data_IF_897546316524
#
_entry.id   IF_897546316524
#
_cell.length_a   1.000
_cell.length_b   1.000
_cell.length_c   1.000
_cell.angle_alpha   90.00
_cell.angle_beta   90.00
_cell.angle_gamma   90.00
#
_symmetry.space_group_name_H-M   'P 1'
#
loop_
_entity.id
_entity.type
_entity.pdbx_description
1 polymer ?
#
# COMPACT_ATOMS: atom_id res chain seq x y z
N UNK A 1 -5.97 -6.08 -24.82
CA UNK A 1 -5.52 -6.62 -23.35
C UNK A 1 -4.55 -5.32 -23.27
N UNK A 2 -3.99 -5.37 -21.91
CA UNK A 2 -2.82 -4.52 -21.17
C UNK A 2 -1.61 -4.92 -21.68
N UNK A 3 -0.79 -3.79 -23.03
CA UNK A 3 0.30 -4.25 -23.03
C UNK A 3 1.29 -4.32 -21.81
N UNK A 4 1.49 -2.93 -21.59
CA UNK A 4 2.54 -2.79 -19.78
C UNK A 4 1.58 -2.90 -18.88
N UNK A 5 2.35 -3.09 -17.34
CA UNK A 5 1.48 -3.59 -16.69
C UNK A 5 2.64 -3.31 -15.51
N UNK A 6 2.64 -2.88 -14.57
CA UNK A 6 3.59 -2.46 -12.98
C UNK A 6 2.80 -2.60 -11.91
N UNK A 7 3.50 -2.85 -10.91
CA UNK A 7 3.27 -2.26 -9.53
C UNK A 7 3.38 -1.10 -8.78
N UNK A 8 2.85 -0.24 -7.93
CA UNK A 8 2.96 0.64 -7.61
C UNK A 8 2.82 0.90 -5.81
N UNK A 9 4.07 0.75 -5.15
CA UNK A 9 3.82 0.68 -3.75
C UNK A 9 3.47 1.72 -2.80
N UNK A 10 2.85 2.42 -2.15
CA UNK A 10 2.52 3.39 -1.31
C UNK A 10 3.24 3.04 0.19
N UNK A 11 4.42 3.87 0.65
CA UNK A 11 4.60 3.82 2.17
C UNK A 11 3.84 5.10 2.46
N UNK A 12 3.44 4.71 3.46
CA UNK A 12 2.27 5.54 4.42
C UNK A 12 2.85 6.60 5.44
N UNK A 13 3.08 8.08 5.01
CA UNK A 13 3.94 8.69 6.02
C UNK A 13 3.52 9.30 6.72
N UNK A 14 2.29 9.23 6.73
CA UNK A 14 1.31 9.90 8.11
C UNK A 14 -0.18 9.32 7.92
N UNK A 15 -0.39 8.96 9.02
CA UNK A 15 -1.91 8.12 9.32
C UNK A 15 -2.64 8.21 8.28
N UNK A 16 -3.57 7.32 7.14
CA UNK A 16 -4.47 7.49 6.41
C UNK A 16 -5.77 7.38 6.31
N UNK A 17 -6.65 8.60 5.96
CA UNK A 17 -8.17 7.98 6.27
C UNK A 17 -8.55 8.00 4.43
N UNK A 18 -8.96 6.56 4.35
CA UNK A 18 -9.64 6.08 3.01
C UNK A 18 -10.82 6.19 3.40
N UNK A 19 -11.64 6.89 3.65
CA UNK A 19 -12.85 6.80 4.32
C UNK A 19 -14.17 5.81 3.50
N UNK A 20 -14.84 5.36 3.67
CA UNK A 20 -15.90 4.02 3.16
C UNK A 20 -17.02 4.97 3.86
N UNK A 21 -17.19 6.27 3.67
CA UNK A 21 -18.94 6.56 4.30
C UNK A 21 -19.14 6.46 5.89
N UNK A 22 -20.50 7.73 6.11
CA UNK A 22 -20.40 7.67 7.68
C UNK A 22 -21.12 6.21 8.01
N UNK A 23 -20.98 5.26 8.83
CA UNK A 23 -21.38 4.53 9.42
C UNK A 23 -22.33 4.24 10.87
N UNK A 24 -23.12 3.37 10.99
CA UNK A 24 -23.72 3.28 12.13
C UNK A 24 -23.03 1.97 13.00
N UNK A 25 -21.57 2.46 13.63
CA UNK A 25 -21.28 1.49 14.12
C UNK A 25 -20.40 2.43 15.74
N UNK A 26 -19.47 1.77 15.99
CA UNK A 26 -18.70 2.38 17.08
C UNK A 26 -17.92 3.53 16.46
N UNK A 27 -17.44 3.47 15.10
CA UNK A 27 -16.71 4.43 14.74
C UNK A 27 -17.37 5.04 13.50
N UNK A 28 -17.66 6.57 13.52
CA UNK A 28 -18.34 7.19 12.90
C UNK A 28 -17.70 6.84 11.44
N UNK A 29 -16.69 7.39 11.29
CA UNK A 29 -15.94 7.52 10.07
C UNK A 29 -14.78 6.37 10.02
N UNK A 30 -15.01 5.38 9.59
CA UNK A 30 -14.65 4.01 9.29
C UNK A 30 -13.81 3.99 7.94
N UNK A 31 -12.29 3.64 7.94
CA UNK A 31 -11.63 3.35 6.87
C UNK A 31 -12.36 2.40 5.74
N UNK A 32 -12.21 2.23 4.15
CA UNK A 32 -12.26 1.42 3.36
C UNK A 32 -11.69 0.19 3.61
N UNK A 33 -12.13 -1.24 3.80
CA UNK A 33 -11.90 -2.23 4.23
C UNK A 33 -12.31 -3.72 2.67
N UNK A 34 -11.97 -4.53 2.63
CA UNK A 34 -11.95 -5.61 2.07
C UNK A 34 -13.59 -6.49 2.47
N UNK A 35 -14.36 -6.96 2.08
CA UNK A 35 -15.64 -6.91 3.07
C UNK A 35 -15.23 -8.13 3.45
N UNK A 36 -14.92 -9.28 2.76
CA UNK A 36 -14.29 -10.85 3.54
C UNK A 36 -13.73 -11.28 4.52
N UNK A 37 -12.57 -10.04 3.91
CA UNK A 37 -11.17 -10.19 4.76
C UNK A 37 -11.25 -8.76 6.27
N UNK A 38 -11.64 -8.03 5.88
CA UNK A 38 -12.00 -6.88 6.44
C UNK A 38 -10.66 -6.12 6.31
N UNK A 39 -9.50 -6.94 5.61
CA UNK A 39 -8.18 -5.64 5.57
C UNK A 39 -8.60 -4.52 4.88
N UNK A 40 -7.63 -3.37 5.54
CA UNK A 40 -7.44 -1.73 5.25
C UNK A 40 -7.41 -2.16 3.30
N UNK A 41 -8.04 -1.44 2.76
CA UNK A 41 -7.96 -1.25 1.07
C UNK A 41 -8.21 0.32 1.07
N UNK A 42 -7.72 1.23 -0.16
CA UNK A 42 -8.13 2.19 -1.08
C UNK A 42 -8.51 1.58 -2.26
N UNK A 43 -9.75 1.86 -2.49
CA UNK A 43 -10.71 1.53 -3.55
C UNK A 43 -9.91 1.74 -5.08
N UNK A 44 -9.79 1.96 -6.03
CA UNK A 44 -8.99 1.99 -7.20
C UNK A 44 -9.23 3.26 -7.85
N UNK A 45 -10.58 3.95 -7.56
CA UNK A 45 -11.35 5.35 -7.84
C UNK A 45 -10.54 6.08 -7.09
N UNK A 46 -10.51 6.29 -5.86
CA UNK A 46 -9.66 6.76 -4.99
C UNK A 46 -7.98 7.30 -5.24
N UNK A 47 -7.38 5.88 -5.46
CA UNK A 47 -6.29 6.00 -5.75
C UNK A 47 -5.88 6.70 -7.45
N UNK A 48 -6.72 6.36 -8.50
CA UNK A 48 -6.95 6.96 -9.57
C UNK A 48 -7.29 8.51 -9.75
N UNK A 49 -8.11 9.06 -8.53
CA UNK A 49 -8.10 10.22 -8.25
C UNK A 49 -7.31 10.99 -7.56
N UNK A 50 -6.12 10.94 -6.88
CA UNK A 50 -5.31 11.11 -6.25
C UNK A 50 -3.93 10.95 -6.97
N UNK A 51 -3.62 10.53 -7.45
CA UNK A 51 -2.83 9.99 -8.86
C UNK A 51 -2.94 11.16 -9.94
N UNK A 52 -4.38 11.10 -10.38
CA UNK A 52 -4.50 12.26 -11.40
C UNK A 52 -4.23 13.42 -10.68
N UNK A 53 -4.67 13.82 -9.53
CA UNK A 53 -4.64 15.43 -8.66
C UNK A 53 -2.79 15.81 -8.69
N UNK A 54 -2.19 14.58 -8.65
CA UNK A 54 -0.87 14.85 -8.44
C UNK A 54 -0.58 15.41 -9.72
N UNK A 55 -1.00 15.21 -10.94
CA UNK A 55 -0.34 15.19 -11.99
C UNK A 55 -0.87 16.48 -12.62
N UNK A 56 -2.17 16.84 -11.87
CA UNK A 56 -2.54 18.41 -12.04
C UNK A 56 -1.77 19.60 -11.48
N UNK A 57 -1.67 19.01 -10.36
CA UNK A 57 -1.07 19.75 -9.45
C UNK A 57 0.62 20.09 -9.71
N UNK A 58 1.30 18.94 -10.28
CA UNK A 58 2.58 18.96 -11.02
C UNK A 58 3.44 19.06 -12.09
N UNK A 59 2.46 18.87 -13.15
CA UNK A 59 2.40 19.54 -14.59
C UNK A 59 1.81 20.56 -15.34
N UNK A 60 2.38 21.53 -16.05
CA UNK A 60 1.88 22.22 -16.62
C UNK A 60 0.58 22.14 -17.29
N UNK A 61 -0.41 23.38 -17.70
CA UNK A 61 -1.67 22.89 -17.97
C UNK A 61 -1.51 22.73 -18.82
N UNK A 62 -0.25 22.73 -20.02
CA UNK A 62 -0.50 21.97 -21.34
C UNK A 62 -0.14 20.56 -21.48
N UNK A 63 -0.45 19.90 -20.18
CA UNK A 63 -0.50 18.84 -20.23
C UNK A 63 -1.80 18.24 -19.85
N UNK A 64 -2.64 18.65 -19.84
CA UNK A 64 -4.49 18.75 -19.48
C UNK A 64 -4.90 17.47 -20.32
N UNK A 65 -4.66 17.89 -21.98
CA UNK A 65 -5.21 16.65 -22.68
C UNK A 65 -4.04 15.16 -22.28
N UNK A 66 -2.87 15.37 -22.10
CA UNK A 66 -1.88 14.06 -21.46
C UNK A 66 -2.84 13.72 -20.31
N UNK A 67 -3.01 14.15 -19.33
CA UNK A 67 -4.05 14.10 -18.25
C UNK A 67 -5.25 12.91 -18.80
N UNK A 68 -5.88 14.15 -19.16
CA UNK A 68 -7.27 13.20 -19.94
C UNK A 68 -7.07 11.99 -20.74
N UNK A 69 -6.07 11.61 -21.55
CA UNK A 69 -5.38 10.44 -22.02
C UNK A 69 -5.40 9.48 -21.19
N UNK A 70 -4.45 9.99 -20.00
CA UNK A 70 -3.96 9.04 -19.17
C UNK A 70 -4.96 8.23 -18.41
N UNK A 71 -5.60 9.45 -17.46
CA UNK A 71 -7.13 9.50 -16.26
C UNK A 71 -8.21 8.82 -16.76
N UNK A 72 -8.64 9.58 -18.23
CA UNK A 72 -9.84 9.36 -18.91
C UNK A 72 -10.33 10.94 -17.97
N UNK A 73 -11.68 11.35 -19.54
CA UNK A 73 -12.28 12.63 -19.26
C UNK A 73 -13.11 12.48 -18.13
N UNK A 74 -13.38 13.97 -17.49
CA UNK A 74 -14.40 14.06 -16.22
C UNK A 74 -16.13 14.02 -16.24
N UNK A 75 -17.02 14.19 -17.78
CA UNK A 75 -17.87 14.07 -17.79
C UNK A 75 -18.61 12.38 -18.17
N UNK A 76 -17.69 11.52 -18.59
CA UNK A 76 -18.02 10.39 -18.91
C UNK A 76 -18.09 10.12 -20.26
N UNK A 77 -18.43 10.97 -21.03
CA UNK A 77 -18.70 10.88 -22.38
C UNK A 77 -17.02 11.12 -22.91
N UNK A 78 -16.76 11.05 -22.75
CA UNK A 78 -15.35 11.77 -23.66
C UNK A 78 -13.85 10.21 -23.68
N UNK A 79 -14.37 9.11 -23.25
CA UNK A 79 -13.82 7.64 -23.47
C UNK A 79 -13.27 7.46 -22.09
N UNK A 80 -12.39 6.08 -22.57
CA UNK A 80 -11.89 5.71 -21.24
C UNK A 80 -10.03 6.02 -20.98
N UNK A 81 -9.89 6.48 -19.82
CA UNK A 81 -8.41 6.47 -19.90
C UNK A 81 -7.33 5.31 -20.10
N UNK A 82 -6.36 5.70 -20.37
CA UNK A 82 -4.87 4.69 -20.98
C UNK A 82 -4.77 3.58 -20.16
N UNK A 83 -5.26 3.81 -18.69
CA UNK A 83 -4.73 3.33 -17.77
C UNK A 83 -5.36 2.57 -16.49
N UNK A 84 -5.63 1.59 -16.19
CA UNK A 84 -6.75 1.02 -15.06
C UNK A 84 -5.88 0.68 -14.13
N UNK A 85 -6.72 1.19 -12.88
CA UNK A 85 -5.90 1.15 -11.59
C UNK A 85 -6.65 0.16 -10.93
N UNK A 86 -5.92 -0.81 -10.17
CA UNK A 86 -6.16 -1.67 -8.81
C UNK A 86 -7.00 -0.81 -7.55
N UNK A 87 -7.35 -1.63 -7.16
CA UNK A 87 -7.03 -1.19 -5.58
C UNK A 87 -5.83 -1.35 -4.96
N UNK A 88 -6.02 -0.34 -4.09
CA UNK A 88 -4.42 0.08 -3.31
C UNK A 88 -4.71 -1.46 -2.06
N UNK A 89 -3.86 -2.51 -2.07
CA UNK A 89 -4.14 -3.28 -1.04
C UNK A 89 -2.62 -3.48 0.34
N UNK A 90 -3.48 -3.46 1.45
CA UNK A 90 -2.72 -3.65 2.63
C UNK A 90 -1.41 -4.81 2.35
N UNK A 91 0.08 -4.73 2.15
CA UNK A 91 1.07 -5.71 2.50
C UNK A 91 2.02 -5.84 3.56
N UNK A 92 1.94 -4.84 4.16
CA UNK A 92 2.72 -4.64 5.70
C UNK A 92 1.83 -3.76 6.58
N UNK A 93 1.23 -4.01 7.49
CA UNK A 93 0.98 -3.40 8.93
C UNK A 93 1.58 -3.48 9.67
N UNK A 94 2.01 -2.02 10.55
CA UNK A 94 2.76 -1.57 11.42
C UNK A 94 2.01 -2.31 12.66
N UNK A 95 2.48 -2.87 13.66
CA UNK A 95 1.47 -2.88 15.00
C UNK A 95 2.66 -2.87 15.91
N UNK A 96 2.48 -2.19 16.80
CA UNK A 96 3.50 -2.48 18.35
C UNK A 96 3.93 -3.45 18.51
N UNK A 97 5.30 -3.16 19.06
CA UNK A 97 5.94 -4.07 19.58
C UNK A 97 6.88 -3.35 20.63
N UNK A 98 6.39 -4.76 21.93
CA UNK A 98 7.36 -4.24 22.80
C UNK A 98 9.19 -4.49 22.71
N UNK A 99 9.75 -5.13 21.79
CA UNK A 99 10.91 -5.13 21.31
C UNK A 99 10.99 -3.82 19.65
N UNK A 100 11.96 -3.03 19.38
CA UNK A 100 12.49 -2.05 18.71
C UNK A 100 11.12 -1.25 17.67
N UNK A 101 10.42 -0.90 18.74
CA UNK A 101 9.03 -0.02 18.34
C UNK A 101 8.05 -0.41 17.94
N UNK A 102 8.08 -1.04 16.32
CA UNK A 102 7.04 -1.70 15.88
C UNK A 102 7.86 -3.04 15.33
N UNK A 103 6.34 -3.77 14.31
CA UNK A 103 6.77 -4.52 13.52
C UNK A 103 5.80 -4.24 12.61
N UNK A 104 6.32 -5.06 11.03
CA UNK A 104 5.80 -5.00 9.68
C UNK A 104 5.19 -6.27 9.94
N UNK A 105 4.15 -6.23 10.08
CA UNK A 105 3.28 -7.74 9.90
C UNK A 105 2.21 -8.03 8.81
N UNK A 106 2.72 -9.21 8.64
CA UNK A 106 1.97 -9.56 7.36
C UNK A 106 1.79 -11.37 7.43
N UNK A 107 1.54 -11.93 6.15
CA UNK A 107 0.97 -13.59 6.49
C UNK A 107 0.74 -14.01 5.39
N UNK A 108 0.74 -15.44 5.69
CA UNK A 108 0.43 -16.44 4.42
C UNK A 108 0.00 -16.04 3.18
N UNK A 109 -1.58 -15.60 3.28
CA UNK A 109 -2.08 -15.29 2.49
C UNK A 109 -2.58 -13.93 1.88
N UNK A 110 -1.76 -12.92 2.51
CA UNK A 110 -1.27 -11.60 2.10
C UNK A 110 0.29 -11.82 1.28
N UNK A 111 1.08 -12.40 1.24
CA UNK A 111 2.08 -12.69 0.80
C UNK A 111 1.62 -13.72 -0.11
N UNK A 112 0.87 -14.42 -0.49
CA UNK A 112 -0.15 -15.62 -1.58
C UNK A 112 -0.60 -14.47 -2.70
N UNK A 113 -1.65 -13.48 -2.24
CA UNK A 113 -1.98 -12.55 -2.70
C UNK A 113 -1.42 -11.65 -3.84
N UNK A 114 -0.31 -11.01 -3.05
CA UNK A 114 1.06 -10.36 -3.32
C UNK A 114 1.82 -11.49 -5.14
N UNK A 115 2.18 -12.63 -4.57
CA UNK A 115 2.86 -13.12 -5.48
C UNK A 115 1.75 -13.58 -6.69
N UNK A 116 0.31 -14.43 -6.88
CA UNK A 116 -0.28 -14.26 -7.47
C UNK A 116 -0.54 -12.58 -8.15
N UNK A 117 -0.23 -11.61 -7.88
CA UNK A 117 -0.31 -10.10 -8.67
C UNK A 117 0.75 -9.91 -9.21
N UNK A 118 2.12 -10.28 -8.73
CA UNK A 118 3.33 -10.20 -9.71
C UNK A 118 3.65 -11.26 -10.88
N UNK A 119 2.83 -12.75 -10.63
CA UNK A 119 2.79 -13.78 -11.92
C UNK A 119 1.77 -12.96 -13.09
N UNK A 120 0.20 -12.62 -12.44
CA UNK A 120 -0.54 -12.05 -13.22
C UNK A 120 -0.02 -10.44 -14.25
N UNK A 121 1.18 -9.81 -13.46
CA UNK A 121 1.34 -9.15 -14.39
C UNK A 121 3.24 -9.05 -14.95
N UNK A 122 2.85 -10.45 -15.07
CA UNK A 122 4.95 -11.22 -15.72
C UNK A 122 5.63 -10.72 -14.97
N UNK A 123 5.61 -10.43 -13.38
CA UNK A 123 6.81 -9.82 -12.91
C UNK A 123 7.35 -11.59 -12.37
N UNK A 124 8.62 -11.61 -11.66
CA UNK A 124 9.26 -12.59 -10.37
C UNK A 124 8.29 -13.04 -9.72
N UNK A 125 7.85 -13.76 -9.34
CA UNK A 125 7.40 -13.96 -7.92
C UNK A 125 8.33 -14.34 -6.98
N UNK A 126 8.02 -14.68 -5.94
CA UNK A 126 9.03 -15.09 -4.58
C UNK A 126 9.18 -16.61 -4.84
N UNK A 127 10.56 -17.13 -5.34
CA UNK A 127 10.53 -18.09 -5.21
C UNK A 127 11.56 -18.73 -4.43
N UNK A 128 11.49 -20.03 -3.75
CA UNK A 128 12.56 -21.45 -3.39
C UNK A 128 13.60 -21.85 -3.70
N UNK A 129 14.36 -22.53 -3.36
CA UNK A 129 15.73 -22.75 -4.42
C UNK A 129 15.34 -23.47 -5.59
N UNK A 130 14.50 -25.05 -4.95
CA UNK A 130 13.85 -25.72 -6.03
C UNK A 130 12.69 -25.00 -6.99
N UNK A 131 12.60 -23.94 -7.33
CA UNK A 131 11.89 -23.06 -7.97
C UNK A 131 10.36 -22.85 -7.18
N UNK A 132 9.53 -23.53 -6.53
CA UNK A 132 8.31 -23.61 -5.90
C UNK A 132 8.12 -22.29 -5.50
N UNK A 133 7.19 -21.57 -5.48
CA UNK A 133 6.32 -20.35 -5.00
C UNK A 133 6.60 -20.67 -3.35
N UNK A 134 7.16 -19.37 -2.37
CA UNK A 134 7.58 -18.83 -0.69
C UNK A 134 5.86 -19.32 -0.91
N UNK A 135 5.46 -20.01 0.32
CA UNK A 135 4.98 -20.26 1.04
C UNK A 135 5.08 -20.38 2.04
N UNK A 136 5.00 -19.40 3.42
CA UNK A 136 5.50 -19.68 4.61
C UNK A 136 4.04 -20.20 5.39
N UNK A 137 4.69 -21.02 5.99
CA UNK A 137 3.65 -22.27 6.64
C UNK A 137 3.91 -21.94 8.67
N UNK A 138 2.72 -20.71 9.63
CA UNK A 138 3.09 -20.28 10.87
C UNK A 138 2.34 -20.69 11.38
N UNK A 139 2.09 -21.34 12.47
CA UNK A 139 1.64 -22.10 13.49
C UNK A 139 0.69 -20.73 14.46
N UNK A 140 -0.38 -21.20 15.64
CA UNK A 140 -0.96 -20.23 16.20
C UNK A 140 -0.16 -19.53 17.05
N UNK A 141 0.35 -18.44 17.55
CA UNK A 141 1.23 -17.58 18.14
C UNK A 141 2.85 -17.77 18.08
N UNK A 142 3.01 -18.21 16.79
CA UNK A 142 4.22 -18.25 16.39
C UNK A 142 4.43 -16.93 15.43
N UNK A 143 5.85 -16.75 15.03
CA UNK A 143 6.17 -16.01 13.95
C UNK A 143 7.56 -16.05 13.46
N UNK A 144 7.70 -15.71 11.87
CA UNK A 144 8.50 -16.12 11.27
C UNK A 144 9.07 -14.35 10.94
N UNK A 145 10.55 -14.48 11.39
CA UNK A 145 11.00 -13.18 10.93
C UNK A 145 13.07 -13.55 10.49
N UNK A 146 13.70 -12.54 10.55
CA UNK A 146 14.95 -12.45 9.99
C UNK A 146 15.51 -13.37 11.23
N UNK A 147 16.14 -14.51 10.95
CA UNK A 147 16.72 -15.26 11.83
C UNK A 147 17.77 -14.38 13.02
N UNK A 148 18.56 -13.22 12.52
CA UNK A 148 19.71 -12.61 13.37
C UNK A 148 19.20 -11.06 13.72
N UNK A 149 18.35 -10.79 12.84
CA UNK A 149 18.25 -9.16 12.82
C UNK A 149 16.88 -8.35 13.63
N UNK A 150 15.89 -9.86 13.90
CA UNK A 150 15.01 -9.45 14.79
C UNK A 150 15.17 -9.51 16.13
N UNK A 151 15.01 -8.46 16.77
CA UNK A 151 15.10 -8.38 18.41
C UNK A 151 13.83 -9.23 19.03
N UNK A 152 14.36 -9.81 20.02
CA UNK A 152 12.85 -10.03 21.26
C UNK A 152 13.70 -10.55 21.87
N UNK A 153 12.39 -10.06 22.90
CA UNK A 153 12.74 -10.68 24.67
C UNK A 153 13.39 -12.17 24.93
N UNK A 154 13.58 -12.75 26.15
CA UNK A 154 14.13 -14.08 26.65
C UNK A 154 13.45 -14.96 26.05
N UNK A 155 14.09 -15.90 25.72
CA UNK A 155 13.45 -16.79 24.72
C UNK A 155 12.65 -17.03 23.45
N UNK A 156 13.41 -16.19 23.13
CA UNK A 156 13.01 -15.74 21.43
C UNK A 156 11.27 -15.40 21.30
N UNK A 157 10.60 -14.66 22.21
CA UNK A 157 9.83 -14.24 22.41
C UNK A 157 9.46 -13.04 21.69
N UNK A 158 8.36 -13.10 21.37
CA UNK A 158 8.23 -11.60 20.69
C UNK A 158 6.82 -11.30 21.00
N UNK A 159 6.57 -9.74 21.49
CA UNK A 159 5.22 -9.41 22.23
C UNK A 159 4.58 -8.16 20.92
N UNK A 160 3.76 -8.54 20.33
CA UNK A 160 2.82 -7.34 19.56
C UNK A 160 1.63 -6.86 20.28
N UNK A 161 1.60 -5.70 20.50
CA UNK A 161 0.73 -5.35 21.18
C UNK A 161 0.84 -5.65 22.91
N UNK A 162 -0.52 -6.39 23.31
CA UNK A 162 -0.41 -7.35 24.11
C UNK A 162 -0.06 -8.72 24.49
N UNK A 163 -0.18 -9.57 22.60
CA UNK A 163 0.15 -10.68 22.84
C UNK A 163 1.43 -11.52 22.44
N UNK A 164 1.95 -12.86 23.11
CA UNK A 164 2.93 -12.77 23.03
C UNK A 164 3.50 -13.81 21.95
N UNK A 165 4.21 -14.06 20.97
CA UNK A 165 4.19 -15.14 20.35
C UNK A 165 6.08 -15.63 19.91
N UNK A 166 5.85 -17.10 19.53
CA UNK A 166 7.06 -17.66 20.07
C UNK A 166 7.87 -18.02 18.74
N UNK A 167 8.77 -17.82 18.33
CA UNK A 167 9.84 -17.85 16.96
C UNK A 167 9.66 -19.30 16.38
N UNK A 168 9.62 -19.37 15.42
CA UNK A 168 9.13 -20.09 14.38
C UNK A 168 11.17 -20.16 13.99
N UNK A 169 11.74 -21.24 13.55
CA UNK A 169 12.76 -21.88 12.84
C UNK A 169 13.26 -22.21 11.60
N UNK A 170 12.19 -21.44 10.94
CA UNK A 170 12.38 -21.74 9.68
C UNK A 170 12.95 -20.69 9.00
N UNK A 171 13.83 -20.51 8.36
CA UNK A 171 14.68 -19.83 7.51
C UNK A 171 14.15 -18.88 6.55
N UNK A 172 13.71 -17.87 6.52
CA UNK A 172 12.82 -16.86 5.57
C UNK A 172 13.66 -15.63 5.44
N UNK A 173 14.95 -15.95 5.66
CA UNK A 173 15.94 -13.85 5.71
C UNK A 173 16.08 -13.66 4.55
N UNK A 174 16.43 -14.35 3.30
CA UNK A 174 16.39 -14.47 1.87
C UNK A 174 15.21 -13.57 1.39
N UNK A 175 14.05 -14.29 1.69
CA UNK A 175 13.13 -13.45 1.69
C UNK A 175 12.33 -12.56 1.81
N UNK A 176 12.97 -12.12 3.00
CA UNK A 176 12.75 -10.35 3.90
C UNK A 176 13.53 -9.35 3.13
N UNK A 177 15.15 -10.04 2.90
CA UNK A 177 15.79 -9.46 2.02
C UNK A 177 15.52 -9.05 1.01
N UNK A 178 15.07 -9.80 0.03
CA UNK A 178 14.15 -9.80 -1.21
C UNK A 178 12.98 -8.44 -1.38
N UNK A 179 12.10 -8.76 -0.70
CA UNK A 179 10.79 -7.90 -0.24
C UNK A 179 11.65 -6.50 -0.10
N UNK A 180 12.25 -6.02 0.79
CA UNK A 180 13.04 -4.70 1.63
C UNK A 180 13.64 -4.44 -0.51
N UNK A 181 14.48 -5.07 -1.29
CA UNK A 181 14.59 -4.56 -2.42
C UNK A 181 13.54 -4.14 -3.06
N UNK A 182 12.94 -4.74 -2.99
CA UNK A 182 11.99 -4.42 -4.55
C UNK A 182 10.50 -3.60 -3.48
N UNK A 183 10.29 -3.45 -2.40
CA UNK A 183 9.34 -2.52 -2.11
C UNK A 183 10.25 -0.84 -1.62
N UNK A 184 11.25 -1.25 -1.04
CA UNK A 184 11.47 0.54 -1.12
C UNK A 184 12.27 1.20 -1.85
N UNK A 185 11.96 2.54 -2.13
CA UNK A 185 12.52 3.43 -3.03
C UNK A 185 14.12 3.64 -2.44
N UNK A 186 14.89 4.12 -3.63
CA UNK A 186 16.44 4.35 -3.70
C UNK A 186 16.86 5.66 -3.24
N UNK A 187 16.07 5.96 -2.67
CA UNK A 187 16.24 7.27 -2.24
C UNK A 187 17.04 7.50 -0.98
N UNK A 188 18.22 8.41 -0.68
CA UNK A 188 18.92 8.53 0.58
C UNK A 188 18.08 8.51 1.72
N UNK A 189 16.72 9.22 1.89
CA UNK A 189 16.04 9.58 3.20
C UNK A 189 14.89 8.24 3.50
N UNK A 190 14.84 6.99 2.17
CA UNK A 190 14.72 5.61 2.58
C UNK A 190 15.58 4.62 2.82
N UNK A 191 16.55 4.28 2.54
CA UNK A 191 17.78 3.89 3.35
C UNK A 191 17.38 3.48 4.84
N UNK A 192 17.31 4.45 5.55
CA UNK A 192 17.54 3.74 7.05
C UNK A 192 15.73 2.89 7.12
N UNK A 193 14.83 3.17 6.45
CA UNK A 193 13.56 2.84 6.40
C UNK A 193 13.43 1.11 5.66
N UNK A 194 14.27 1.29 4.95
CA UNK A 194 14.79 -0.37 4.04
C UNK A 194 15.55 -1.17 5.14
N UNK A 195 16.37 -0.69 5.77
CA UNK A 195 17.85 -1.80 6.77
C UNK A 195 16.51 -2.05 7.91
N UNK A 196 15.88 -0.89 8.11
CA UNK A 196 14.60 -1.29 9.63
C UNK A 196 13.72 -2.38 9.16
N UNK A 197 13.07 -2.13 8.18
CA UNK A 197 12.30 -3.07 7.72
C UNK A 197 12.63 -4.42 8.01
N UNK A 198 14.14 -4.71 7.28
CA UNK A 198 14.25 -6.14 7.20
C UNK A 198 14.85 -6.53 9.11
N UNK A 199 15.00 -5.53 10.17
CA UNK A 199 15.02 -5.88 11.36
C UNK A 199 13.58 -6.38 11.85
N UNK A 200 12.50 -5.88 11.19
CA UNK A 200 10.84 -5.64 12.13
C UNK A 200 9.73 -6.44 11.37
N UNK A 201 10.41 -6.90 9.87
CA UNK A 201 8.99 -8.22 9.46
C UNK A 201 9.00 -9.01 10.02
N UNK A 202 7.86 -9.48 9.94
CA UNK A 202 6.98 -10.39 11.04
C UNK A 202 6.01 -10.96 10.61
N UNK A 203 6.24 -12.67 10.05
CA UNK A 203 5.06 -12.81 9.30
C UNK A 203 4.22 -13.69 10.34
N UNK A 204 3.48 -13.64 11.04
CA UNK A 204 2.22 -14.65 11.61
C UNK A 204 1.24 -15.67 10.89
N UNK A 205 0.82 -16.01 11.66
CA UNK A 205 -0.87 -16.58 10.56
C UNK A 205 -1.61 -16.02 10.10
N UNK A 206 -2.54 -15.99 8.91
CA UNK A 206 -3.45 -15.49 9.02
C UNK A 206 -4.47 -15.14 10.11
N UNK A 207 -4.97 -15.75 11.37
CA UNK A 207 -5.79 -15.38 11.72
C UNK A 207 -5.11 -14.09 12.25
N UNK A 208 -3.90 -14.28 13.39
CA UNK A 208 -3.38 -13.26 14.15
C UNK A 208 -3.38 -11.72 13.07
N UNK A 209 -2.97 -12.13 12.11
CA UNK A 209 -2.75 -11.25 11.01
C UNK A 209 -3.99 -9.83 10.82
N UNK A 210 -5.32 -10.92 10.52
CA UNK A 210 -6.52 -10.29 10.52
C UNK A 210 -6.82 -9.55 11.54
N UNK A 211 -6.69 -10.58 12.66
CA UNK A 211 -6.93 -9.67 13.58
C UNK A 211 -6.35 -8.31 14.04
N UNK A 212 -5.10 -8.17 14.12
CA UNK A 212 -4.07 -6.96 13.61
C UNK A 212 -4.77 -5.76 12.33
N UNK A 213 -5.06 -6.38 11.17
CA UNK A 213 -5.51 -5.77 10.69
C UNK A 213 -6.94 -5.19 10.95
N UNK A 214 -7.78 -5.61 11.47
CA UNK A 214 -8.94 -5.18 11.89
C UNK A 214 -8.75 -4.34 13.31
N UNK A 215 -8.16 -4.30 13.98
CA UNK A 215 -7.95 -3.99 15.20
C UNK A 215 -6.73 -2.95 16.15
N UNK A 216 -5.81 -3.19 15.18
CA UNK A 216 -4.50 -2.22 15.42
C UNK A 216 -4.66 -1.04 14.33
N UNK A 217 -5.32 -0.43 14.32
CA UNK A 217 -6.00 0.91 13.16
C UNK A 217 -5.67 1.97 14.11
N UNK A 218 -5.65 3.42 13.91
CA UNK A 218 -5.95 4.45 14.70
C UNK A 218 -7.21 4.55 15.09
N UNK A 219 -7.78 4.92 15.85
CA UNK A 219 -8.79 5.69 15.97
C UNK A 219 -9.05 6.85 17.32
N UNK A 220 -9.07 7.83 15.90
CA UNK A 220 -9.15 9.44 17.11
C UNK A 220 -10.79 10.25 17.17
N UNK A 221 -10.59 10.59 18.48
CA UNK A 221 -11.87 11.30 18.77
C UNK A 221 -11.53 12.59 18.44
N UNK A 222 -12.54 13.03 17.59
CA UNK A 222 -12.64 14.55 17.47
C UNK A 222 -13.64 15.34 17.86
N UNK A 223 -13.94 16.74 17.85
CA UNK A 223 -14.63 17.23 18.39
C UNK A 223 -14.54 19.11 17.21
N UNK A 224 -15.64 19.23 17.66
CA UNK A 224 -16.10 21.14 17.10
C UNK A 224 -16.02 21.53 18.29
N UNK A 225 -15.14 22.76 19.01
CA UNK A 225 -15.84 23.69 19.98
C UNK A 225 -16.42 25.02 19.67
N UNK A 226 -17.44 25.13 20.16
CA UNK A 226 -18.33 26.72 20.14
C UNK A 226 -17.22 27.35 21.07
N UNK A 227 -16.91 28.69 20.05
CA UNK A 227 -16.04 29.48 20.16
C UNK A 227 -16.89 30.92 20.84
N UNK A 228 -18.23 30.37 21.28
CA UNK A 228 -18.71 31.38 22.43
C UNK A 228 -18.58 31.15 24.06
N UNK A 229 -18.57 29.42 24.12
CA UNK A 229 -19.00 28.62 25.21
C UNK A 229 -17.46 28.27 25.65
N UNK A 230 -16.80 28.13 24.28
CA UNK A 230 -15.27 27.07 24.66
C UNK A 230 -15.36 25.76 24.77
N UNK A 231 -16.40 25.10 24.76
CA UNK A 231 -17.07 23.94 24.64
C UNK A 231 -17.31 23.02 24.15
N UNK A 232 -17.19 21.77 23.82
CA UNK A 232 -17.63 20.79 22.78
C UNK A 232 -19.09 21.81 22.05
N UNK A 233 -19.40 21.74 20.63
CA UNK A 233 -20.69 21.76 20.38
C UNK A 233 -21.43 21.16 20.16
N UNK A 234 -22.65 21.39 20.73
CA UNK A 234 -23.50 20.19 20.83
C UNK A 234 -24.01 19.64 19.86
N UNK A 235 -24.43 20.18 18.83
CA UNK A 235 -24.73 19.88 17.42
C UNK A 235 -24.08 19.01 16.81
N UNK A 236 -22.87 18.71 16.73
CA UNK A 236 -21.71 17.87 16.09
C UNK A 236 -21.10 16.84 17.33
N UNK A 237 -20.92 17.40 18.47
CA UNK A 237 -20.77 16.53 19.45
C UNK A 237 -19.29 15.72 19.24
N UNK A 238 -18.79 14.58 20.02
CA UNK A 238 -17.56 13.93 19.32
C UNK A 238 -18.04 13.07 18.55
N UNK A 239 -17.29 12.89 17.52
CA UNK A 239 -16.98 11.85 16.28
C UNK A 239 -15.45 11.19 16.25
N UNK A 240 -15.96 9.95 15.99
CA UNK A 240 -14.56 9.08 15.96
C UNK A 240 -14.32 8.64 14.39
N UNK A 241 -12.90 8.81 14.06
CA UNK A 241 -12.43 8.36 13.16
C UNK A 241 -10.96 7.58 12.87
N UNK A 242 -11.44 6.61 11.92
CA UNK A 242 -10.63 5.66 11.76
C UNK A 242 -9.45 6.16 11.32
N UNK A 243 -8.28 5.80 11.18
CA UNK A 243 -7.23 5.90 10.41
C UNK A 243 -6.05 4.53 10.05
N UNK A 244 -5.72 4.58 9.13
CA UNK A 244 -4.48 3.56 8.32
C UNK A 244 -3.26 3.70 9.09
N UNK A 245 -2.75 3.39 9.99
CA UNK A 245 -1.55 4.36 10.86
C UNK A 245 -0.27 4.15 9.65
N UNK A 246 0.52 5.36 10.45
CA UNK A 246 1.89 5.91 9.76
C UNK A 246 2.72 4.00 9.23
N UNK A 247 3.98 4.38 8.23
CA UNK A 247 4.57 2.85 8.35
C UNK A 247 3.70 1.88 7.40
N UNK A 248 2.33 1.86 7.03
CA UNK A 248 2.16 0.70 6.50
C UNK A 248 2.18 1.08 4.98
N UNK A 249 2.64 -0.55 4.16
CA UNK A 249 3.16 -0.37 2.85
C UNK A 249 1.57 -0.91 2.42
N UNK A 250 1.09 -0.86 1.12
CA UNK A 250 0.60 -1.08 0.53
C UNK A 250 0.92 -0.93 -1.30
N UNK A 251 0.48 -1.72 -2.22
CA UNK A 251 0.86 -1.99 -3.55
C UNK A 251 -0.54 -1.71 -4.23
N UNK A 252 -0.82 -1.46 -5.26
CA UNK A 252 -2.08 -1.52 -6.50
C UNK A 252 -1.20 -1.77 -7.69
N UNK A 253 -2.14 -2.23 -8.78
CA UNK A 253 -1.65 -2.97 -9.90
C UNK A 253 -2.11 -1.98 -11.11
N UNK A 254 -1.03 -1.74 -11.50
CA UNK A 254 -1.44 -0.76 -12.52
C UNK A 254 -0.93 -1.26 -14.13
N UNK A 255 -2.49 -1.41 -14.66
CA UNK A 255 -2.13 -1.75 -16.30
C UNK A 255 -3.00 -1.02 -17.19
N UNK A 256 -1.51 -0.98 -18.09
CA UNK A 256 -1.56 0.26 -19.08
C UNK A 256 -1.37 0.24 -20.56
N UNK A 257 -2.35 0.59 -21.29
CA UNK A 257 -2.81 0.29 -22.84
C UNK A 257 -2.91 1.59 -23.52
N UNK A 258 -4.22 1.59 -24.59
CA UNK A 258 -3.89 2.69 -25.47
C UNK A 258 -5.16 3.87 -25.00
N UNK A 259 -5.25 4.88 -25.14
CA UNK A 259 -6.41 6.05 -24.96
C UNK A 259 -7.32 5.21 -25.84
N UNK A 260 -8.58 5.39 -25.33
CA UNK A 260 -9.79 5.35 -26.02
C UNK A 260 -10.92 6.49 -26.05
N UNK A 261 -9.79 7.60 -26.29
CA UNK A 261 -11.02 9.06 -26.34
C UNK A 261 -11.12 9.18 -27.48
N UNK A 262 -12.20 10.09 -28.12
CA UNK A 262 -12.05 10.27 -29.38
C UNK A 262 -11.33 11.63 -30.32
N UNK A 263 -10.91 11.14 -31.20
CA UNK A 263 -9.77 11.51 -32.14
C UNK A 263 -8.41 12.90 -32.15
N UNK A 264 -7.66 13.10 -32.54
CA UNK A 264 -6.78 14.43 -33.02
C UNK A 264 -5.61 14.44 -32.20
N UNK A 265 -5.94 14.88 -31.30
CA UNK A 265 -4.83 15.29 -30.26
C UNK A 265 -3.58 14.80 -29.61
N UNK A 266 -4.35 13.05 -29.31
CA UNK A 266 -3.60 12.08 -28.60
C UNK A 266 -2.21 11.26 -29.34
N UNK A 267 -1.65 11.99 -30.44
CA UNK A 267 -0.52 10.95 -31.06
C UNK A 267 0.23 10.85 -30.43
N UNK A 268 0.79 11.49 -29.15
CA UNK A 268 1.90 10.82 -28.82
C UNK A 268 1.55 9.93 -27.75
N UNK A 269 0.48 9.22 -27.53
CA UNK A 269 -0.04 8.24 -26.94
C UNK A 269 -0.71 6.66 -27.47
N UNK A 270 -0.45 6.93 -29.21
CA UNK A 270 -0.59 5.57 -29.54
C UNK A 270 0.61 4.93 -29.22
N UNK A 271 1.52 5.08 -28.39
CA UNK A 271 2.10 4.24 -28.02
C UNK A 271 2.11 4.09 -26.68
N UNK A 272 2.09 2.93 -25.77
CA UNK A 272 1.96 2.52 -24.76
C UNK A 272 3.34 2.52 -23.80
N UNK A 273 4.18 2.53 -24.82
CA UNK A 273 5.70 2.96 -24.02
C UNK A 273 5.87 4.10 -23.58
N UNK A 274 4.87 5.29 -24.45
CA UNK A 274 5.05 6.87 -23.81
C UNK A 274 4.11 6.73 -22.17
N UNK A 275 2.79 6.20 -22.55
CA UNK A 275 2.10 6.11 -21.33
C UNK A 275 2.41 5.94 -19.66
N UNK A 276 3.71 4.70 -20.08
CA UNK A 276 4.29 4.01 -18.97
C UNK A 276 5.33 5.07 -18.97
N UNK A 277 5.94 5.70 -19.56
CA UNK A 277 7.31 6.79 -19.12
C UNK A 277 6.32 8.14 -18.47
N UNK A 278 5.60 8.31 -18.70
CA UNK A 278 4.51 9.44 -18.17
C UNK A 278 3.82 8.84 -16.64
N UNK A 279 3.50 7.69 -16.81
CA UNK A 279 2.85 7.09 -15.53
C UNK A 279 4.54 7.31 -14.20
N UNK A 280 5.62 6.88 -14.98
CA UNK A 280 6.94 6.23 -14.25
C UNK A 280 7.07 7.41 -13.48
N UNK A 281 6.67 8.87 -14.25
CA UNK A 281 6.88 10.06 -13.49
C UNK A 281 6.64 10.35 -11.60
N UNK A 282 5.58 9.47 -11.51
CA UNK A 282 4.77 9.04 -10.21
C UNK A 282 6.26 8.39 -9.52
N UNK A 283 7.27 7.88 -9.42
CA UNK A 283 8.46 7.46 -8.60
C UNK A 283 9.34 7.94 -8.25
N UNK A 284 9.14 7.35 -6.74
CA UNK A 284 10.03 8.40 -5.86
C UNK A 284 9.18 9.50 -5.74
N UNK A 285 7.99 9.70 -5.69
CA UNK A 285 7.20 11.40 -5.47
C UNK A 285 6.49 10.72 -4.68
N UNK A 286 5.71 12.22 -3.57
CA UNK A 286 5.03 11.97 -2.59
C UNK A 286 3.57 12.56 -3.24
N UNK A 287 2.73 12.19 -2.77
CA UNK A 287 1.08 12.54 -2.85
C UNK A 287 -0.01 12.00 -1.68
N UNK A 288 -1.09 12.55 -1.70
CA UNK A 288 -1.87 12.17 -0.46
C UNK A 288 -2.81 11.44 -1.17
N UNK A 289 -3.47 10.43 -0.19
CA UNK A 289 -4.63 9.65 -0.56
C UNK A 289 -5.21 9.72 1.03
N UNK A 290 -6.53 9.53 -0.06
CA UNK A 290 -7.92 9.81 1.02
C UNK A 290 -8.08 10.99 1.65
N UNK A 291 -8.90 11.06 2.61
CA UNK A 291 -9.34 12.89 3.06
C UNK A 291 -8.06 13.26 4.05
N UNK A 292 -8.77 14.28 4.95
CA UNK A 292 -8.02 14.69 6.15
C UNK A 292 -6.90 15.34 5.61
N UNK A 293 -6.51 15.42 4.45
CA UNK A 293 -5.51 16.27 4.34
C UNK A 293 -4.94 17.73 5.15
N UNK A 294 -5.66 18.27 5.58
CA UNK A 294 -5.68 19.52 6.07
C UNK A 294 -4.98 19.63 7.56
N UNK A 295 -5.41 18.48 8.09
CA UNK A 295 -5.04 18.01 9.38
C UNK A 295 -3.54 17.21 9.10
N UNK A 296 -2.90 16.68 8.13
CA UNK A 296 -2.15 16.06 8.00
C UNK A 296 -1.93 14.90 7.52
N UNK A 297 -3.62 14.39 7.20
CA UNK A 297 -3.02 13.09 7.10
C UNK A 297 -3.27 12.59 5.48
N UNK A 298 -2.46 11.24 5.35
CA UNK A 298 -2.54 10.62 3.93
C UNK A 298 -1.65 10.77 3.25
N UNK A 299 -0.29 11.40 3.67
CA UNK A 299 0.82 11.45 3.26
C UNK A 299 1.31 10.30 2.34
N UNK A 300 1.63 9.59 1.50
CA UNK A 300 2.58 8.27 0.84
C UNK A 300 3.78 9.02 -0.18
N UNK A 301 4.53 7.72 0.12
CA UNK A 301 5.70 8.34 -0.86
C UNK A 301 5.31 7.07 -1.87
N UNK A 302 5.89 7.37 -3.23
CA UNK A 302 5.26 6.19 -3.92
C UNK A 302 6.54 5.29 -4.95
N UNK A 303 6.66 4.52 -4.55
CA UNK A 303 7.57 3.86 -5.79
C UNK A 303 7.50 2.85 -6.50
N UNK A 304 7.46 2.55 -7.82
CA UNK A 304 7.31 1.55 -8.73
C UNK A 304 8.21 0.67 -8.89
N UNK A 305 7.43 -0.50 -8.56
CA UNK A 305 8.13 -1.47 -7.91
C UNK A 305 9.28 -1.94 -8.90
N UNK A 306 10.49 -2.06 -9.05
CA UNK A 306 11.53 -2.41 -10.57
C UNK A 306 11.54 -3.87 -11.06
N UNK A 307 11.47 -4.60 -12.16
CA UNK A 307 11.34 -5.74 -12.13
C UNK A 307 12.74 -6.12 -12.07
N UNK A 308 13.28 -7.22 -11.08
CA UNK A 308 14.93 -7.56 -10.95
C UNK A 308 15.06 -8.59 -12.34
N UNK A 309 16.41 -8.02 -12.66
CA UNK A 309 17.19 -8.51 -14.27
C UNK A 309 17.04 -10.12 -14.25
N UNK A 310 16.86 -10.54 -13.14
CA UNK A 310 18.04 -12.11 -12.90
C UNK A 310 17.16 -13.19 -13.87
N UNK A 311 15.96 -13.11 -14.49
CA UNK A 311 15.45 -14.46 -15.34
C UNK A 311 15.14 -14.25 -16.63
N UNK A 312 16.13 -13.32 -17.09
CA UNK A 312 16.08 -13.48 -18.77
C UNK A 312 16.68 -14.74 -19.18
N UNK A 313 16.61 -15.69 -18.71
CA UNK A 313 17.23 -17.45 -19.20
C UNK A 313 16.30 -18.48 -19.08
N UNK A 314 15.40 -18.66 -20.54
CA UNK A 314 14.44 -19.38 -20.41
C UNK A 314 13.62 -19.13 -21.77
N UNK A 315 13.52 -18.16 -23.00
CA UNK A 315 13.38 -18.48 -23.84
C UNK A 315 13.73 -18.47 -24.70
N UNK A 316 14.28 -19.84 -25.30
CA UNK A 316 14.62 -20.35 -26.22
C UNK A 316 13.06 -20.87 -27.12
#
# INVERSE_FOLDING_TARGET
MYKQKDILVFHVESSLHAGSGANIGHIDNPIQREISTQTPIIQANGVKGALREFYEKNFSSDQETKIKAVFGGEDGNDGAGAVAFGEARLLFLPVRSLTDIFAYVTCPTVIARFQRDLIALGKSPLRMEDQSLWTPFINDNNFQAHTSKIKTLPQETLVLEEFPFEKDNDNVDSFIEKLAELLFPTTEEYKPFKTDFVKRTVILNDEDYYYFAKYATEVEPHNRIDEKTGTVDETTGVWYTEYLPSESILYTCLFMGQPHIQQNDFSDFNDVDKVKNYIHKLDQQRTWLGGDRTTGKGRVMMHIMKNNPQNKEGQQ
#
